data_IF_233848514592
#
_entry.id   IF_233848514592
#
_cell.length_a   1.000
_cell.length_b   1.000
_cell.length_c   1.000
_cell.angle_alpha   90.00
_cell.angle_beta   90.00
_cell.angle_gamma   90.00
#
_symmetry.space_group_name_H-M   'P 1'
#
loop_
_entity.id
_entity.type
_entity.pdbx_description
1 polymer ?
#
# COMPACT_ATOMS: atom_id res chain seq x y z
N UNK A 1 7.28 11.59 9.43
CA UNK A 1 5.84 11.53 8.33
C UNK A 1 6.71 12.11 7.00
N UNK A 2 6.62 11.23 6.02
CA UNK A 2 6.89 11.11 4.89
C UNK A 2 5.93 11.70 3.86
N UNK A 3 6.40 13.18 2.72
CA UNK A 3 6.07 13.61 1.87
C UNK A 3 6.13 13.35 0.49
N UNK A 4 6.99 12.23 0.43
CA UNK A 4 7.31 11.44 -0.51
C UNK A 4 6.71 10.22 -1.09
N UNK A 5 6.40 9.64 -2.38
CA UNK A 5 6.00 8.40 -2.53
C UNK A 5 6.93 7.36 -1.42
N UNK A 6 6.33 5.99 -1.29
CA UNK A 6 6.99 5.28 -0.32
C UNK A 6 6.47 4.09 -0.72
N UNK A 7 7.68 2.92 -0.14
CA UNK A 7 7.10 1.30 -0.19
C UNK A 7 7.56 1.01 1.35
N UNK A 8 7.33 -0.42 1.47
CA UNK A 8 7.77 -0.63 2.55
C UNK A 8 9.00 -1.04 2.59
N UNK A 9 10.18 -1.48 3.53
CA UNK A 9 11.56 -1.83 2.85
C UNK A 9 11.41 -3.88 3.19
N UNK A 10 10.59 -4.11 4.17
CA UNK A 10 10.44 -5.36 4.49
C UNK A 10 9.59 -6.23 3.51
N UNK A 11 8.28 -5.48 2.65
CA UNK A 11 7.32 -6.38 1.94
C UNK A 11 7.38 -5.59 0.62
N UNK A 12 8.14 -5.17 -0.40
CA UNK A 12 8.34 -4.07 -1.04
C UNK A 12 7.44 -4.43 -2.23
N UNK A 13 6.64 -5.78 -2.65
CA UNK A 13 5.80 -6.26 -3.03
C UNK A 13 3.77 -6.43 -2.27
N UNK A 14 3.84 -6.05 -0.98
CA UNK A 14 3.11 -5.88 -0.31
C UNK A 14 1.97 -7.51 0.12
N UNK A 15 3.26 -8.99 -0.36
CA UNK A 15 3.36 -10.23 -0.63
C UNK A 15 3.24 -10.43 1.01
N UNK A 16 3.45 -9.56 2.85
CA UNK A 16 3.41 -10.33 3.51
C UNK A 16 1.75 -9.75 4.77
N UNK A 17 1.19 -10.83 4.37
CA UNK A 17 -0.06 -10.66 4.45
C UNK A 17 -0.25 -10.68 6.46
N UNK A 18 -1.07 -10.29 7.55
CA UNK A 18 -1.22 -10.41 8.50
C UNK A 18 -2.39 -10.51 8.85
N UNK A 19 -2.92 -11.52 9.45
CA UNK A 19 -4.34 -12.06 9.36
C UNK A 19 -4.67 -12.09 10.75
N UNK A 20 -5.42 -11.28 11.45
CA UNK A 20 -5.92 -10.91 12.85
C UNK A 20 -7.36 -12.15 13.10
N UNK A 21 -7.44 -12.23 14.28
CA UNK A 21 -8.16 -13.40 14.65
C UNK A 21 -9.94 -12.80 14.35
N UNK A 22 -10.74 -11.68 14.01
CA UNK A 22 -11.58 -11.27 13.15
C UNK A 22 -11.72 -11.64 11.75
N UNK A 23 -11.16 -12.18 11.13
CA UNK A 23 -10.53 -12.51 9.84
C UNK A 23 -9.87 -11.39 8.99
N UNK A 24 -10.31 -10.04 9.71
CA UNK A 24 -9.14 -9.10 8.66
C UNK A 24 -7.80 -9.24 8.54
N UNK A 25 -7.31 -8.89 7.24
CA UNK A 25 -6.49 -9.26 6.50
C UNK A 25 -5.56 -7.55 6.70
N UNK A 26 -4.42 -7.23 7.02
CA UNK A 26 -3.89 -6.61 6.88
C UNK A 26 -2.28 -6.97 6.20
N UNK A 27 -1.29 -5.64 5.90
CA UNK A 27 -0.03 -6.00 5.21
C UNK A 27 1.25 -5.37 6.54
N UNK A 28 0.99 -5.20 7.54
CA UNK A 28 1.89 -4.75 8.25
C UNK A 28 1.66 -5.33 9.99
N UNK A 29 2.49 -6.06 10.71
CA UNK A 29 2.30 -6.31 11.96
C UNK A 29 2.54 -5.33 13.15
N UNK A 30 2.81 -4.13 12.32
CA UNK A 30 2.88 -2.78 12.98
C UNK A 30 1.72 -1.72 12.91
N UNK A 31 1.14 -2.11 11.95
CA UNK A 31 -0.46 -1.18 11.95
C UNK A 31 -1.57 -1.88 13.07
N UNK A 32 -1.01 -1.54 14.23
CA UNK A 32 -1.96 -1.90 15.47
C UNK A 32 -3.10 -1.00 15.64
N UNK A 33 -3.14 0.61 14.58
CA UNK A 33 -4.49 0.71 14.11
C UNK A 33 -5.25 0.37 13.23
N UNK A 34 -4.70 -0.48 12.78
CA UNK A 34 -5.18 -0.78 11.67
C UNK A 34 -6.14 -0.54 10.44
N UNK A 35 -4.97 1.02 10.64
CA UNK A 35 -5.36 1.83 9.64
C UNK A 35 -5.52 1.06 7.65
N UNK A 36 -5.19 0.17 7.09
CA UNK A 36 -5.68 -0.19 6.23
C UNK A 36 -5.59 -1.92 6.26
N UNK A 37 -6.86 -2.11 6.52
CA UNK A 37 -7.35 -3.38 6.12
C UNK A 37 -7.34 -3.61 4.41
N UNK A 38 -7.01 -4.78 3.84
CA UNK A 38 -6.88 -4.99 2.59
C UNK A 38 -8.05 -6.16 2.32
N UNK A 39 -8.80 -6.78 3.29
CA UNK A 39 -9.94 -7.69 3.16
C UNK A 39 -10.28 -8.41 4.10
N UNK A 40 -11.23 -9.44 4.40
CA UNK A 40 -11.56 -10.32 5.57
C UNK A 40 -11.50 -12.19 5.04
N UNK A 41 -10.54 -13.00 5.50
CA UNK A 41 -11.25 -14.11 5.16
C UNK A 41 -12.17 -14.79 5.38
N UNK A 42 -13.04 -14.26 6.42
CA UNK A 42 -14.17 -14.88 6.26
C UNK A 42 -15.12 -14.89 5.44
N UNK A 43 -15.44 -13.38 4.59
CA UNK A 43 -16.10 -13.00 3.75
C UNK A 43 -15.79 -13.08 2.51
N UNK A 44 -14.18 -13.64 1.67
CA UNK A 44 -13.96 -14.30 0.46
C UNK A 44 -12.80 -14.74 0.97
N UNK A 45 -11.96 -15.21 -0.66
CA UNK A 45 -10.90 -16.07 -0.81
C UNK A 45 -9.32 -15.37 0.06
N UNK A 46 -8.41 -16.05 -0.76
CA UNK A 46 -6.99 -15.46 -0.42
C UNK A 46 -7.07 -14.80 -1.10
N UNK A 47 -7.11 -15.30 -3.07
CA UNK A 47 -6.30 -14.57 -3.80
C UNK A 47 -7.22 -13.13 -4.33
N UNK A 48 -8.31 -13.29 -3.83
CA UNK A 48 -9.46 -12.12 -4.08
C UNK A 48 -8.66 -10.94 -3.25
N UNK A 49 -8.01 -11.29 -2.26
CA UNK A 49 -7.33 -10.01 -1.69
C UNK A 49 -6.09 -8.81 -2.30
N UNK A 50 -5.60 -9.30 -4.00
CA UNK A 50 -4.84 -9.06 -4.09
C UNK A 50 -5.46 -7.98 -5.22
N UNK A 51 -6.74 -8.22 -5.73
CA UNK A 51 -6.70 -7.22 -6.81
C UNK A 51 -8.39 -6.60 -5.22
N UNK A 52 -8.35 -6.78 -4.41
CA UNK A 52 -9.05 -5.99 -3.71
C UNK A 52 -9.13 -4.10 -3.73
N UNK A 53 -10.16 -4.01 -3.23
CA UNK A 53 -10.09 -2.51 -3.05
C UNK A 53 -8.84 -2.11 -1.99
N UNK A 54 -9.10 -2.73 -1.00
CA UNK A 54 -7.98 -2.02 0.06
C UNK A 54 -6.41 -2.23 -0.63
N UNK A 55 -6.44 -2.85 -1.25
CA UNK A 55 -5.08 -3.18 -1.64
C UNK A 55 -4.67 -2.25 -2.94
N UNK A 56 -5.51 -1.48 -3.48
CA UNK A 56 -5.60 -0.90 -4.52
C UNK A 56 -5.20 0.51 -4.16
N UNK A 57 -5.68 1.22 -2.92
CA UNK A 57 -6.29 1.91 -2.37
C UNK A 57 -5.24 2.00 -0.98
N UNK A 58 -4.08 1.25 -0.92
CA UNK A 58 -2.79 0.78 -0.54
C UNK A 58 -1.79 1.69 -1.32
N UNK A 59 -1.55 0.98 -2.49
CA UNK A 59 -0.93 0.91 -3.40
C UNK A 59 -0.61 2.68 -3.88
N UNK A 60 -2.23 2.54 -3.95
CA UNK A 60 -2.56 4.37 -4.63
C UNK A 60 -2.10 5.52 -3.06
N UNK A 61 -2.50 5.57 -1.96
CA UNK A 61 -1.86 6.16 -1.32
C UNK A 61 -0.60 6.53 -0.91
N UNK A 62 0.50 5.08 -1.26
CA UNK A 62 1.57 4.88 -0.98
C UNK A 62 2.70 5.61 -2.35
N UNK A 63 2.22 5.24 -3.38
CA UNK A 63 2.71 6.53 -4.00
C UNK A 63 2.40 7.56 -4.76
N UNK A 64 1.59 8.39 -3.89
CA UNK A 64 0.92 9.28 -3.98
C UNK A 64 1.98 10.43 -3.48
N UNK A 65 2.38 11.52 -4.17
CA UNK A 65 3.48 12.42 -3.12
C UNK A 65 2.38 13.11 -2.47
N UNK A 66 3.45 13.82 -0.94
CA UNK A 66 2.61 14.29 0.45
C UNK A 66 2.14 13.12 1.58
N UNK A 67 1.91 13.79 2.56
CA UNK A 67 1.95 13.08 4.20
C UNK A 67 -0.09 12.70 3.40
N UNK A 68 -0.05 11.21 4.22
CA UNK A 68 -1.61 11.03 4.30
C UNK A 68 -1.53 9.86 5.97
N UNK A 69 -2.74 9.93 6.85
CA UNK A 69 -2.99 9.64 7.78
C UNK A 69 -3.06 7.93 7.44
N UNK A 70 -4.06 8.07 6.32
CA UNK A 70 -4.58 6.44 5.68
C UNK A 70 -3.34 5.61 5.86
N UNK A 71 -2.36 5.64 5.76
CA UNK A 71 -1.40 3.94 5.70
C UNK A 71 -0.86 4.45 6.54
N UNK A 72 0.05 3.36 7.58
CA UNK A 72 1.08 3.62 8.36
C UNK A 72 2.77 3.82 7.67
N UNK A 73 2.55 3.40 6.65
CA UNK A 73 4.07 3.64 5.75
C UNK A 73 4.39 5.14 5.46
N UNK A 74 3.50 5.93 5.25
CA UNK A 74 3.41 7.26 5.35
C UNK A 74 4.20 8.17 7.05
N UNK A 75 4.46 7.52 7.71
CA UNK A 75 5.02 8.21 9.09
C UNK A 75 5.73 6.49 9.31
N UNK A 76 6.44 5.18 8.77
CA UNK A 76 6.99 4.35 9.03
C UNK A 76 8.58 4.56 9.08
N UNK A 77 9.14 4.40 9.80
CA UNK A 77 11.01 4.86 10.04
C UNK A 77 11.52 3.77 9.17
N UNK A 78 10.97 2.49 8.33
CA UNK A 78 10.99 1.34 7.89
C UNK A 78 10.68 1.71 6.41
N UNK A 79 9.94 2.69 5.86
CA UNK A 79 9.48 2.94 4.58
C UNK A 79 10.92 3.35 3.51
N UNK A 80 11.20 3.07 2.75
CA UNK A 80 11.58 3.09 1.49
C UNK A 80 10.91 4.35 0.99
N UNK A 81 11.69 5.81 0.87
CA UNK A 81 11.34 6.73 0.00
C UNK A 81 11.88 7.29 -0.87
N UNK A 82 11.15 7.23 -2.50
CA UNK A 82 11.46 7.49 -3.51
C UNK A 82 11.42 9.09 -3.87
N UNK A 83 12.39 9.61 -4.64
CA UNK A 83 12.47 10.72 -5.09
C UNK A 83 11.41 11.05 -6.16
N UNK A 84 11.19 11.85 -6.51
CA UNK A 84 10.73 12.59 -8.53
C UNK A 84 11.50 13.18 -8.68
N UNK A 85 12.18 12.30 -10.03
CA UNK A 85 12.93 13.53 -10.68
C UNK A 85 12.48 14.22 -11.40
N UNK A 86 12.31 15.09 -11.69
CA UNK A 86 12.06 16.67 -12.06
C UNK A 86 11.55 16.26 -13.01
N UNK A 87 12.33 15.65 -14.24
CA UNK A 87 11.90 15.33 -15.65
C UNK A 87 11.04 14.11 -15.86
N UNK A 88 10.43 13.73 -15.10
CA UNK A 88 9.97 11.94 -15.34
C UNK A 88 8.80 12.60 -15.66
N UNK A 89 8.14 13.19 -16.52
CA UNK A 89 6.89 12.82 -17.12
C UNK A 89 6.48 11.23 -17.69
N UNK A 90 5.40 10.44 -16.36
CA UNK A 90 5.18 9.63 -17.02
C UNK A 90 4.16 9.57 -18.00
N UNK A 91 4.68 9.56 -19.00
CA UNK A 91 3.79 9.58 -20.24
C UNK A 91 3.10 8.25 -20.42
N UNK A 92 2.15 7.63 -20.19
CA UNK A 92 1.87 6.34 -20.77
C UNK A 92 1.02 7.10 -22.60
N UNK A 93 1.67 6.28 -23.44
CA UNK A 93 1.44 7.09 -24.57
C UNK A 93 0.22 5.31 -25.07
N UNK A 94 -1.37 5.33 -24.86
CA UNK A 94 -1.92 4.45 -25.68
C UNK A 94 -2.28 4.88 -27.46
N UNK A 95 -1.29 3.38 -27.63
CA UNK A 95 -1.59 3.19 -29.46
C UNK A 95 -2.76 2.82 -29.22
N UNK A 96 -3.42 2.62 -30.04
CA UNK A 96 -4.83 1.66 -30.85
C UNK A 96 -3.81 0.98 -32.10
N UNK A 97 -3.29 -0.11 -32.23
CA UNK A 97 -3.74 -0.71 -33.16
C UNK A 97 -5.17 -1.07 -34.18
#
# INVERSE_FOLDING_TARGET
RHATPVSCSFTPFYDHNVLLPNGDVVICCMDYSVKRKIGNLIEGDYFSLFSSRGMAELHTENTKPGYSDKTICKSCNRAIRYEIAPDQRLHWRASRG
#
